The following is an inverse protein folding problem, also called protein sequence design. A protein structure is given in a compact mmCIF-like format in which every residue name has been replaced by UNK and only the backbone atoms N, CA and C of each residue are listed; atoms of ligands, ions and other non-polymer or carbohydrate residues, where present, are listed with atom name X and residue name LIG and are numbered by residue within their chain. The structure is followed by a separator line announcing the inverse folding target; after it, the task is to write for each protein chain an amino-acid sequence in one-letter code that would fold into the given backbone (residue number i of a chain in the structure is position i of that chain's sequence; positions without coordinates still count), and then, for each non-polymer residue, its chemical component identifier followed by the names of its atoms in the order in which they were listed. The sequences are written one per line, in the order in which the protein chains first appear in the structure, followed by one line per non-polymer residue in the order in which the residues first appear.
data_IF_641407966799
#
_entry.id   IF_641407966799
#
_cell.length_a   1.000
_cell.length_b   1.000
_cell.length_c   1.000
_cell.angle_alpha   90.00
_cell.angle_beta   90.00
_cell.angle_gamma   90.00
#
_symmetry.space_group_name_H-M   'P 1'
#
loop_
_entity.id
_entity.type
_entity.pdbx_description
1 polymer ?
#
# COMPACT_ATOMS: atom_id res chain seq x y z
N UNK A 1 51.05 13.31 13.71
CA UNK A 1 49.43 13.54 13.12
C UNK A 1 48.48 13.99 13.38
N UNK A 2 47.97 14.83 13.79
CA UNK A 2 47.71 16.50 13.25
C UNK A 2 46.92 16.69 12.26
N UNK A 3 46.25 15.92 11.64
CA UNK A 3 45.02 16.01 10.40
C UNK A 3 43.92 15.72 10.31
N UNK A 4 43.09 15.41 11.58
CA UNK A 4 42.20 15.01 11.38
C UNK A 4 40.95 15.87 12.05
N UNK A 5 41.12 16.97 12.60
CA UNK A 5 40.33 18.00 13.82
C UNK A 5 40.26 19.29 12.28
N UNK A 6 40.80 19.14 11.05
CA UNK A 6 40.59 20.81 10.80
C UNK A 6 39.07 20.15 9.84
N UNK A 7 38.57 18.93 9.34
CA UNK A 7 37.52 18.48 8.38
C UNK A 7 36.03 18.73 9.54
N UNK A 8 36.52 19.00 10.91
CA UNK A 8 34.75 18.75 11.32
C UNK A 8 34.34 20.34 11.88
N UNK A 9 35.29 21.40 11.18
CA UNK A 9 34.52 23.03 11.58
C UNK A 9 34.32 23.25 10.10
N UNK A 10 34.59 22.72 8.70
CA UNK A 10 33.73 23.42 7.72
C UNK A 10 32.87 22.59 7.21
N UNK A 11 31.95 22.00 8.27
CA UNK A 11 30.04 21.74 7.76
C UNK A 11 29.40 21.90 8.91
N UNK A 12 29.44 22.85 9.40
CA UNK A 12 28.90 23.63 10.42
C UNK A 12 28.41 25.22 9.91
N UNK A 13 28.67 25.53 8.60
CA UNK A 13 28.74 26.85 8.38
C UNK A 13 27.08 27.12 6.96
N UNK A 14 26.61 25.96 6.82
CA UNK A 14 25.38 26.11 5.38
C UNK A 14 24.29 25.93 6.16
N UNK A 15 23.80 26.27 7.41
CA UNK A 15 22.43 26.98 7.83
C UNK A 15 22.01 28.26 7.21
N UNK A 16 21.19 28.75 7.26
CA UNK A 16 20.23 29.81 6.72
C UNK A 16 20.22 30.60 4.99
N UNK A 17 19.73 30.08 4.36
CA UNK A 17 19.60 30.19 3.12
C UNK A 17 18.17 29.61 2.10
N UNK A 18 16.85 29.56 2.88
CA UNK A 18 15.83 29.54 1.88
C UNK A 18 14.64 30.02 2.78
N UNK A 19 14.67 31.58 2.52
CA UNK A 19 12.88 32.27 2.91
C UNK A 19 12.26 31.71 2.36
N UNK A 20 10.88 31.69 3.49
CA UNK A 20 9.49 31.24 2.69
C UNK A 20 9.21 31.84 1.19
N UNK A 21 8.77 30.78 0.39
CA UNK A 21 7.74 31.18 -0.66
C UNK A 21 6.37 29.80 -0.06
N UNK A 22 5.63 30.74 0.69
CA UNK A 22 4.27 30.24 0.94
C UNK A 22 2.84 30.88 -0.10
N UNK A 23 2.82 29.54 -1.04
CA UNK A 23 1.75 30.38 -1.87
C UNK A 23 0.42 30.29 -1.22
N UNK A 24 -0.25 31.16 -1.11
CA UNK A 24 -1.63 30.97 -0.07
C UNK A 24 -2.73 30.63 -1.49
N UNK A 25 -3.11 29.30 -1.46
CA UNK A 25 -4.30 29.38 -2.46
C UNK A 25 -5.63 28.79 -2.25
N UNK A 26 -6.10 29.96 -2.52
CA UNK A 26 -7.40 30.17 -2.22
C UNK A 26 -8.86 29.18 -1.51
N UNK A 27 -9.68 29.47 -1.19
CA UNK A 27 -10.82 28.84 -1.07
C UNK A 27 -11.21 27.96 -2.28
N UNK A 28 -11.56 26.51 -1.82
CA UNK A 28 -12.64 25.70 -2.73
C UNK A 28 -13.82 25.77 -2.14
N UNK A 29 -15.00 26.08 -2.42
CA UNK A 29 -16.44 25.87 -2.29
C UNK A 29 -16.73 24.30 -2.00
N UNK A 30 -17.52 24.70 -0.37
CA UNK A 30 -18.35 23.80 0.02
C UNK A 30 -19.77 23.12 -1.19
N UNK A 31 -19.50 22.09 -2.22
CA UNK A 31 -20.10 21.52 -2.67
C UNK A 31 -21.36 20.41 -1.64
N UNK A 32 -22.01 20.84 -1.45
CA UNK A 32 -23.75 20.44 -0.43
C UNK A 32 -23.77 19.22 -2.04
N UNK A 33 -23.35 17.79 -0.79
CA UNK A 33 -23.76 16.64 -1.58
C UNK A 33 -24.74 15.73 -1.19
N UNK A 34 -26.14 15.85 -1.43
CA UNK A 34 -27.42 15.44 -1.19
C UNK A 34 -27.21 13.74 -1.64
N UNK A 35 -27.92 13.80 -0.35
CA UNK A 35 -28.23 11.85 0.24
C UNK A 35 -28.70 11.13 -0.82
N UNK A 36 -28.37 10.46 -1.44
CA UNK A 36 -27.97 9.25 -2.09
C UNK A 36 -28.26 8.48 -1.20
N UNK A 37 -29.69 7.85 -0.89
CA UNK A 37 -30.65 6.96 -0.61
C UNK A 37 -30.45 5.76 -1.46
N UNK A 38 -29.69 4.76 -0.93
CA UNK A 38 -29.41 3.78 -2.09
C UNK A 38 -29.12 2.28 -1.57
N UNK A 39 -30.52 1.62 -1.30
CA UNK A 39 -30.68 0.52 -1.32
C UNK A 39 -29.61 -0.84 -1.50
N UNK A 40 -29.72 -1.58 -0.39
CA UNK A 40 -28.75 -3.35 -1.10
C UNK A 40 -28.01 -3.60 -0.56
N UNK A 41 -28.29 -3.99 1.28
CA UNK A 41 -28.11 -5.06 1.72
C UNK A 41 -27.49 -6.45 1.71
N UNK A 42 -26.61 -6.65 0.68
CA UNK A 42 -26.24 -8.22 0.04
C UNK A 42 -25.70 -8.80 0.71
N UNK A 43 -26.09 -9.40 2.02
CA UNK A 43 -25.49 -10.47 2.67
C UNK A 43 -24.87 -11.34 1.97
N UNK A 44 -23.72 -11.83 1.90
CA UNK A 44 -23.10 -12.96 2.33
C UNK A 44 -21.97 -12.85 0.81
N UNK A 45 -20.66 -12.88 1.37
CA UNK A 45 -19.39 -14.26 0.53
C UNK A 45 -18.76 -14.45 1.62
N UNK A 46 -18.51 -15.64 2.06
CA UNK A 46 -17.51 -15.93 3.23
C UNK A 46 -16.05 -15.91 3.21
N UNK A 47 -14.85 -15.98 3.76
CA UNK A 47 -13.63 -15.80 3.68
C UNK A 47 -12.75 -16.31 2.51
N UNK A 48 -13.61 -17.68 2.31
CA UNK A 48 -13.03 -18.56 1.47
C UNK A 48 -12.82 -18.34 -0.19
N UNK A 49 -14.45 -17.67 -0.26
CA UNK A 49 -13.91 -16.75 -1.49
C UNK A 49 -13.28 -15.35 -1.96
N UNK A 50 -12.27 -14.70 -0.44
CA UNK A 50 -11.69 -13.55 -0.31
C UNK A 50 -10.52 -13.98 -0.71
N UNK A 51 -9.77 -15.35 -0.20
CA UNK A 51 -9.15 -15.93 -0.56
C UNK A 51 -8.64 -16.41 -2.27
N UNK A 52 -9.86 -17.48 -2.52
CA UNK A 52 -9.57 -17.56 -4.20
C UNK A 52 -9.42 -16.32 -5.01
N UNK A 53 -10.16 -15.19 -4.80
CA UNK A 53 -9.85 -13.95 -5.80
C UNK A 53 -8.67 -13.21 -5.27
N UNK A 54 -8.32 -13.61 -4.74
CA UNK A 54 -6.81 -12.65 -4.38
C UNK A 54 -5.74 -13.71 -4.72
N UNK A 55 -5.42 -15.26 -4.95
CA UNK A 55 -5.08 -15.85 -5.78
C UNK A 55 -4.97 -15.67 -7.33
N UNK A 56 -6.17 -15.73 -7.81
CA UNK A 56 -6.86 -15.10 -9.52
C UNK A 56 -6.67 -13.86 -9.53
N UNK A 57 -6.42 -13.25 -8.86
CA UNK A 57 -6.23 -11.36 -9.24
C UNK A 57 -4.69 -11.35 -9.48
N UNK A 58 -3.94 -11.91 -8.48
CA UNK A 58 -2.60 -12.62 -8.87
C UNK A 58 -2.05 -13.04 -10.04
N UNK A 59 -2.52 -14.08 -10.32
CA UNK A 59 -2.39 -14.94 -11.72
C UNK A 59 -2.29 -14.28 -13.11
N UNK A 60 -3.72 -13.50 -12.84
CA UNK A 60 -4.11 -12.34 -13.99
C UNK A 60 -3.08 -11.23 -14.34
N UNK A 61 -2.38 -10.38 -13.04
CA UNK A 61 -1.73 -9.69 -12.83
C UNK A 61 -0.24 -9.98 -13.42
N UNK A 62 -0.02 -11.53 -13.27
CA UNK A 62 1.65 -12.34 -13.57
C UNK A 62 1.05 -12.54 -15.17
N UNK A 63 0.33 -12.65 -15.24
CA UNK A 63 -0.50 -13.05 -16.71
C UNK A 63 0.09 -11.69 -17.85
N UNK A 64 -0.53 -11.03 -17.38
CA UNK A 64 -0.25 -9.56 -18.04
C UNK A 64 0.85 -8.80 -17.97
N UNK A 65 1.68 -9.26 -16.93
CA UNK A 65 2.51 -8.70 -16.89
C UNK A 65 4.09 -9.60 -18.24
N UNK A 66 3.81 -10.59 -17.99
CA UNK A 66 4.25 -11.24 -18.89
C UNK A 66 4.55 -11.36 -20.75
N UNK A 67 2.80 -11.06 -20.92
CA UNK A 67 2.57 -10.91 -22.12
C UNK A 67 2.77 -9.13 -22.40
N UNK A 68 2.60 -8.52 -21.62
CA UNK A 68 2.93 -7.30 -22.20
C UNK A 68 4.58 -7.25 -22.23
N UNK A 69 5.46 -7.73 -21.43
CA UNK A 69 6.64 -7.58 -21.90
C UNK A 69 7.32 -8.64 -23.11
N UNK A 70 6.71 -9.63 -22.96
CA UNK A 70 6.69 -10.19 -24.36
C UNK A 70 6.22 -9.89 -25.55
N UNK A 71 5.13 -8.88 -25.87
CA UNK A 71 4.87 -8.01 -26.92
C UNK A 71 5.85 -7.23 -27.01
N UNK A 72 6.33 -6.24 -25.88
CA UNK A 72 7.48 -5.04 -25.79
C UNK A 72 8.67 -5.01 -26.48
N UNK A 73 8.92 -6.61 -26.11
CA UNK A 73 10.36 -7.44 -26.54
C UNK A 73 10.39 -8.52 -27.57
N UNK A 74 9.38 -8.45 -28.00
CA UNK A 74 9.39 -9.54 -29.38
C UNK A 74 9.84 -10.95 -28.47
N UNK A 75 9.78 -11.46 -26.82
CA UNK A 75 10.03 -12.65 -26.96
C UNK A 75 9.85 -13.63 -27.08
N UNK A 76 10.65 -14.96 -27.64
CA UNK A 76 10.36 -16.25 -27.80
C UNK A 76 9.58 -17.34 -26.82
N UNK A 77 8.65 -18.15 -26.94
CA UNK A 77 8.14 -19.10 -26.08
C UNK A 77 8.99 -19.33 -24.64
N UNK A 78 10.38 -19.65 -25.30
CA UNK A 78 11.15 -20.48 -24.19
C UNK A 78 11.71 -19.14 -23.07
N UNK A 79 12.00 -17.73 -24.23
CA UNK A 79 11.90 -16.34 -23.02
C UNK A 79 10.67 -16.06 -22.25
N UNK A 80 9.57 -16.13 -22.83
CA UNK A 80 8.47 -16.03 -21.69
C UNK A 80 8.47 -16.75 -20.51
N UNK A 81 8.52 -18.20 -20.49
CA UNK A 81 8.98 -19.20 -19.85
C UNK A 81 9.52 -19.11 -18.70
N UNK A 82 10.77 -18.68 -19.13
CA UNK A 82 11.80 -18.22 -17.79
C UNK A 82 11.97 -16.91 -17.70
N UNK A 83 11.12 -15.47 -17.91
CA UNK A 83 10.79 -14.66 -17.53
C UNK A 83 9.29 -14.96 -16.44
N UNK A 84 8.55 -15.86 -17.05
CA UNK A 84 7.73 -16.07 -15.97
C UNK A 84 8.07 -16.76 -14.69
N UNK A 85 9.35 -17.89 -14.73
CA UNK A 85 9.70 -18.34 -13.36
C UNK A 85 10.71 -16.90 -12.56
N UNK A 86 11.09 -16.20 -13.44
CA UNK A 86 12.16 -15.09 -12.76
C UNK A 86 11.00 -14.35 -11.91
N UNK A 87 10.05 -13.94 -12.61
CA UNK A 87 8.93 -12.70 -11.39
C UNK A 87 8.15 -13.70 -10.77
N UNK A 88 8.01 -14.90 -10.77
CA UNK A 88 7.30 -15.72 -9.62
C UNK A 88 8.46 -15.80 -8.39
N UNK A 89 9.55 -15.79 -8.33
CA UNK A 89 10.49 -16.20 -7.58
C UNK A 89 10.92 -15.28 -6.53
N UNK A 90 10.76 -13.78 -7.79
CA UNK A 90 11.31 -12.31 -7.52
C UNK A 90 10.32 -12.25 -6.34
N UNK A 91 8.67 -12.45 -6.89
CA UNK A 91 7.61 -12.14 -5.72
C UNK A 91 7.60 -13.49 -4.85
N UNK A 92 8.31 -14.51 -4.61
CA UNK A 92 8.35 -15.19 -3.65
C UNK A 92 9.61 -14.59 -2.58
N UNK A 93 10.30 -14.10 -3.25
CA UNK A 93 11.36 -13.50 -1.98
C UNK A 93 11.09 -12.03 -1.55
N UNK A 94 10.44 -11.28 -2.25
CA UNK A 94 9.35 -10.39 -1.77
C UNK A 94 8.09 -10.50 -0.65
N UNK A 95 7.61 -11.80 -0.86
CA UNK A 95 7.00 -11.89 -0.03
C UNK A 95 7.46 -12.37 1.60
N UNK A 96 8.82 -13.28 1.52
CA UNK A 96 9.68 -13.35 2.70
C UNK A 96 10.06 -12.19 3.36
N UNK A 97 10.47 -11.57 2.38
CA UNK A 97 11.41 -9.90 2.95
C UNK A 97 10.18 -9.15 3.53
N UNK A 98 9.14 -8.94 3.23
CA UNK A 98 7.97 -8.18 3.51
C UNK A 98 7.77 -8.91 4.72
N UNK A 99 7.33 -10.40 5.30
CA UNK A 99 6.86 -10.83 6.44
C UNK A 99 7.89 -11.05 7.20
N UNK A 100 9.22 -10.79 6.91
CA UNK A 100 10.29 -10.50 7.90
C UNK A 100 10.79 -8.90 8.60
N UNK A 101 10.06 -8.01 7.61
CA UNK A 101 10.32 -6.72 7.77
C UNK A 101 8.97 -6.20 9.21
N UNK A 102 7.69 -6.89 9.02
CA UNK A 102 6.68 -6.80 9.03
C UNK A 102 6.82 -7.29 10.62
N UNK A 103 7.69 -8.19 10.72
CA UNK A 103 8.02 -9.03 12.32
C UNK A 103 8.87 -7.56 13.20
N UNK A 104 9.98 -7.49 12.30
CA UNK A 104 10.85 -6.73 12.63
C UNK A 104 10.18 -5.04 13.52
N UNK A 105 9.22 -4.92 12.29
CA UNK A 105 8.69 -3.53 12.60
C UNK A 105 7.93 -3.75 13.72
N UNK A 106 6.90 -4.53 14.05
CA UNK A 106 5.85 -4.78 15.17
C UNK A 106 6.81 -4.87 16.16
N UNK A 107 8.37 -5.69 16.75
CA UNK A 107 9.42 -5.91 17.77
C UNK A 107 9.52 -4.38 18.29
N UNK A 108 10.34 -3.74 17.05
CA UNK A 108 10.18 -2.16 17.32
C UNK A 108 9.66 -1.38 17.45
N UNK A 109 7.95 -1.45 17.35
CA UNK A 109 6.95 -0.89 18.48
C UNK A 109 6.77 -1.14 19.77
N UNK A 110 6.69 -2.58 19.61
CA UNK A 110 6.77 -2.94 20.87
C UNK A 110 7.78 -2.80 22.01
N UNK A 111 8.71 -2.57 21.73
CA UNK A 111 9.78 -2.30 22.04
C UNK A 111 10.18 -0.72 22.99
N UNK A 112 9.43 0.14 22.03
CA UNK A 112 9.51 1.31 21.78
C UNK A 112 8.54 2.17 22.78
N UNK A 113 7.08 1.01 22.80
CA UNK A 113 6.35 1.22 23.44
C UNK A 113 5.84 1.00 24.93
N UNK A 114 6.88 0.07 25.42
CA UNK A 114 7.29 -0.23 26.45
C UNK A 114 8.44 1.36 27.37
N UNK A 115 8.95 1.46 26.24
CA UNK A 115 10.34 2.79 26.89
C UNK A 115 8.90 3.84 27.23
N UNK A 116 7.82 3.56 26.16
CA UNK A 116 7.07 5.02 26.67
C UNK A 116 6.12 5.02 27.89
N UNK A 117 5.67 3.71 28.27
CA UNK A 117 5.21 3.82 29.58
C UNK A 117 5.89 3.80 30.53
N UNK A 118 7.62 3.85 30.54
CA UNK A 118 8.40 3.62 31.52
C UNK A 118 8.11 5.09 32.13
N UNK A 119 8.10 6.04 31.03
CA UNK A 119 7.75 7.44 31.16
C UNK A 119 6.49 8.38 31.91
N UNK A 120 5.53 7.46 32.11
CA UNK A 120 4.22 7.76 32.28
C UNK A 120 3.74 7.34 33.96
N UNK A 121 3.03 8.40 33.79
CA UNK A 121 1.91 7.37 35.50
C UNK A 121 0.85 7.08 34.81
N UNK A 122 0.23 6.23 36.09
CA UNK A 122 -0.68 5.33 36.06
C UNK A 122 -2.13 5.30 34.94
N UNK A 123 -2.35 6.60 35.01
CA UNK A 123 -3.20 7.00 34.64
C UNK A 123 -3.43 7.55 33.10
N UNK A 124 -1.86 8.04 32.51
CA UNK A 124 -1.69 7.99 31.09
C UNK A 124 -0.95 6.76 30.41
N UNK A 125 -0.92 6.52 31.21
CA UNK A 125 -0.71 4.59 30.75
C UNK A 125 -1.90 3.89 30.00
N UNK A 126 -2.89 4.29 31.44
CA UNK A 126 -4.38 3.78 30.67
C UNK A 126 -4.79 4.37 29.17
N UNK A 127 -4.45 5.58 29.46
CA UNK A 127 -4.92 6.84 28.09
C UNK A 127 -4.47 5.90 26.54
N UNK A 128 -2.72 5.71 26.88
CA UNK A 128 -2.00 5.73 26.01
C UNK A 128 -2.20 3.79 25.28
N UNK A 129 -2.49 3.00 26.56
CA UNK A 129 -2.78 1.65 26.20
C UNK A 129 -4.02 1.40 25.15
N UNK A 130 -5.16 2.55 25.76
CA UNK A 130 -6.56 3.12 24.89
C UNK A 130 -6.80 3.60 23.60
N UNK A 131 -5.77 4.09 24.04
CA UNK A 131 -5.75 5.25 22.29
C UNK A 131 -4.63 4.17 21.31
N UNK A 132 -3.63 3.40 21.58
CA UNK A 132 -2.86 2.33 20.62
C UNK A 132 -3.91 1.30 20.31
N UNK A 133 -4.91 1.01 20.92
CA UNK A 133 -5.81 -0.29 20.68
C UNK A 133 -7.07 0.53 19.93
N UNK A 134 -7.53 1.84 19.97
CA UNK A 134 -8.26 2.27 19.05
C UNK A 134 -7.62 2.21 17.30
N UNK A 135 -6.59 3.06 17.58
CA UNK A 135 -5.12 3.09 15.84
C UNK A 135 -5.76 1.23 15.84
N UNK A 136 -5.45 0.52 16.47
CA UNK A 136 -5.47 -1.38 16.08
C UNK A 136 -6.71 -1.38 15.26
N UNK A 137 -7.11 -0.60 16.16
CA UNK A 137 -8.78 -1.28 15.81
C UNK A 137 -9.67 -0.67 14.05
N UNK A 138 -9.08 1.01 13.86
CA UNK A 138 -9.19 1.99 12.83
C UNK A 138 -8.19 1.41 11.89
N UNK A 139 -7.82 0.61 11.45
CA UNK A 139 -6.28 -0.11 10.62
C UNK A 139 -7.24 -1.68 9.98
N UNK A 140 -7.58 -2.25 11.21
CA UNK A 140 -8.10 -3.51 10.74
C UNK A 140 -9.25 -3.19 10.26
N UNK A 141 -10.17 -2.26 10.72
CA UNK A 141 -11.73 -2.09 9.92
C UNK A 141 -11.43 -1.21 8.31
N UNK A 142 -10.40 -0.71 8.31
CA UNK A 142 -9.68 -0.29 7.35
C UNK A 142 -9.47 -1.24 5.91
N UNK A 143 -8.99 -2.08 6.37
CA UNK A 143 -8.36 -3.62 5.59
C UNK A 143 -9.57 -4.47 5.34
N UNK A 144 -10.67 -4.20 6.57
CA UNK A 144 -11.76 -4.84 6.01
C UNK A 144 -12.55 -3.81 4.49
N UNK A 145 -12.75 -2.96 4.90
CA UNK A 145 -13.59 -1.43 3.88
C UNK A 145 -12.83 -1.89 2.86
N UNK A 146 -11.32 -1.59 2.54
CA UNK A 146 -10.79 -1.49 1.18
C UNK A 146 -11.18 -2.91 0.76
N UNK A 147 -11.14 -4.05 0.78
CA UNK A 147 -11.56 -5.48 0.32
C UNK A 147 -13.11 -4.84 -0.46
N UNK A 148 -14.15 -3.92 -0.03
CA UNK A 148 -15.26 -3.98 -0.92
C UNK A 148 -15.54 -2.84 -1.49
N UNK A 149 -14.29 -2.22 -1.70
CA UNK A 149 -14.09 -1.10 -2.76
C UNK A 149 -13.36 -1.24 -4.20
N UNK A 150 -12.80 -2.01 -4.06
CA UNK A 150 -11.92 -2.72 -5.41
C UNK A 150 -13.05 -3.19 -6.43
N UNK A 151 -13.71 -2.29 -7.06
CA UNK A 151 -14.85 -2.69 -8.21
C UNK A 151 -13.88 -2.58 -9.43
N UNK A 152 -13.96 -3.81 -10.34
CA UNK A 152 -13.55 -3.73 -11.54
C UNK A 152 -14.23 -3.05 -12.51
N UNK A 153 -13.54 -2.14 -13.57
CA UNK A 153 -13.70 -1.47 -14.88
C UNK A 153 -14.60 -2.38 -15.59
N UNK A 154 -15.89 -2.29 -15.92
CA UNK A 154 -16.83 -3.09 -16.22
C UNK A 154 -17.02 -2.09 -17.97
N UNK A 155 -15.89 -2.21 -18.94
CA UNK A 155 -15.80 -1.42 -20.48
C UNK A 155 -15.62 -2.71 -21.45
N UNK A 156 -15.97 -4.05 -21.78
CA UNK A 156 -16.54 -4.27 -22.79
C UNK A 156 -17.90 -4.39 -23.29
N UNK A 157 -18.15 -3.75 -24.22
CA UNK A 157 -19.06 -3.85 -25.38
C UNK A 157 -18.72 -4.37 -26.28
N UNK A 158 -18.71 -5.79 -26.50
CA UNK A 158 -18.58 -6.29 -27.52
C UNK A 158 -19.87 -5.71 -28.58
N UNK A 159 -19.19 -4.55 -29.88
CA UNK A 159 -20.69 -4.40 -31.07
C UNK A 159 -20.63 -5.35 -31.98
N UNK A 160 -21.41 -6.51 -31.85
CA UNK A 160 -21.44 -7.88 -33.16
C UNK A 160 -21.65 -6.94 -34.40
N UNK A 161 -21.16 -6.78 -35.38
CA UNK A 161 -21.34 -6.70 -36.95
C UNK A 161 -21.95 -7.68 -37.80
N UNK A 162 -23.55 -7.93 -38.17
CA UNK A 162 -23.82 -8.84 -38.83
C UNK A 162 -23.37 -9.30 -40.35
N UNK A 163 -23.56 -10.17 -40.70
CA UNK A 163 -23.12 -11.06 -42.11
C UNK A 163 -24.12 -10.21 -43.08
N UNK A 164 -22.78 -9.99 -44.07
CA UNK A 164 -23.39 -9.15 -44.77
C UNK A 164 -24.34 -9.78 -46.11
N UNK A 165 -25.42 -9.99 -47.04
CA UNK A 165 -26.00 -10.31 -48.06
C UNK A 165 -25.28 -11.01 -49.37
#
# INVERSE_FOLDING_TARGET
MKGLTKMFVLMLTLTLGFCAIVPTVSAVDKGVRDGGEGIGMGKGRGPEMRREMRGDRWEKAHEKRVERLSEILSLSAEQKEKLSAILEDGRKELKTKREEMMKRAQSRREATDKKIEEILTEDQKVKFREHREEMRRKVSEKKGADADTAKPDKGSKKSAVPPKK
#
